data_IF_587223324606
#
_entry.id   IF_587223324606
#
_cell.length_a   1.000
_cell.length_b   1.000
_cell.length_c   1.000
_cell.angle_alpha   90.00
_cell.angle_beta   90.00
_cell.angle_gamma   90.00
#
_symmetry.space_group_name_H-M   'P 1'
#
loop_
_entity.id
_entity.type
_entity.pdbx_description
1 polymer ?
#
# COMPACT_ATOMS: atom_id res chain seq x y z
N UNK A 1 8.36 19.44 -19.99
CA UNK A 1 7.85 19.69 -18.69
C UNK A 1 7.88 19.22 -17.63
N UNK A 2 8.51 19.75 -16.46
CA UNK A 2 8.53 19.27 -15.34
C UNK A 2 7.50 19.06 -14.79
N UNK A 3 7.10 17.80 -13.71
CA UNK A 3 5.48 17.28 -13.27
C UNK A 3 5.81 18.60 -12.08
N UNK A 4 4.12 19.19 -12.46
CA UNK A 4 3.65 20.20 -11.22
C UNK A 4 4.58 19.70 -9.57
N UNK A 5 5.00 20.28 -8.71
CA UNK A 5 5.50 19.90 -7.57
C UNK A 5 4.06 20.00 -6.84
N UNK A 6 3.63 18.86 -6.02
CA UNK A 6 2.39 19.27 -5.23
C UNK A 6 2.59 20.38 -3.87
N UNK A 7 1.98 21.00 -3.73
CA UNK A 7 2.31 22.11 -2.82
C UNK A 7 2.13 21.06 -1.50
N UNK A 8 3.31 22.01 -0.95
CA UNK A 8 3.79 21.45 0.15
C UNK A 8 2.72 20.74 1.59
N UNK A 9 2.20 19.98 2.15
CA UNK A 9 1.75 20.22 3.44
C UNK A 9 1.60 21.18 4.24
N UNK A 10 0.38 21.41 4.79
CA UNK A 10 0.55 22.95 5.59
C UNK A 10 0.68 22.46 6.91
N UNK A 11 2.09 22.73 7.70
CA UNK A 11 1.96 22.05 9.19
C UNK A 11 1.88 23.44 10.23
N UNK A 12 1.32 22.76 11.31
CA UNK A 12 0.91 23.26 12.68
C UNK A 12 1.42 22.87 13.85
N UNK A 13 2.28 24.02 14.40
CA UNK A 13 2.97 23.31 15.76
C UNK A 13 2.03 22.89 16.69
N UNK A 14 2.26 21.70 17.72
CA UNK A 14 1.42 21.05 18.30
C UNK A 14 2.36 20.78 19.57
N UNK A 15 2.24 21.04 20.96
CA UNK A 15 3.16 20.15 21.73
C UNK A 15 2.10 19.10 22.52
N UNK A 16 2.90 17.78 22.60
CA UNK A 16 2.68 16.92 23.47
C UNK A 16 3.27 16.56 24.76
N UNK A 17 2.81 16.13 25.85
CA UNK A 17 3.93 15.52 26.56
C UNK A 17 4.25 13.88 26.49
N UNK A 18 5.04 13.33 26.51
CA UNK A 18 5.18 12.12 25.57
C UNK A 18 6.34 11.50 27.00
N UNK A 19 6.12 9.94 27.07
CA UNK A 19 7.03 9.28 28.20
C UNK A 19 8.80 9.49 27.87
N UNK A 20 9.36 9.77 28.90
CA UNK A 20 10.91 9.75 28.67
C UNK A 20 11.18 8.24 27.53
N UNK A 21 11.28 7.37 28.01
CA UNK A 21 11.62 6.03 27.30
C UNK A 21 11.38 5.89 25.63
N UNK A 22 10.33 6.98 25.44
CA UNK A 22 9.46 6.41 24.10
C UNK A 22 10.26 7.78 23.15
N UNK A 23 10.72 9.05 23.77
CA UNK A 23 10.88 9.97 23.18
C UNK A 23 12.79 9.47 22.72
N UNK A 24 13.31 9.28 24.13
CA UNK A 24 14.81 8.56 23.94
C UNK A 24 14.39 7.11 22.79
N UNK A 25 13.79 6.54 22.54
CA UNK A 25 13.60 5.57 21.05
C UNK A 25 13.44 6.23 19.60
N UNK A 26 12.67 7.45 20.16
CA UNK A 26 12.46 8.06 18.91
C UNK A 26 13.26 8.79 18.23
N UNK A 27 14.46 9.47 19.34
CA UNK A 27 15.72 10.01 19.07
C UNK A 27 16.73 9.32 18.43
N UNK A 28 17.02 7.99 19.22
CA UNK A 28 17.99 6.97 18.93
C UNK A 28 17.65 6.36 17.13
N UNK A 29 16.14 6.52 16.82
CA UNK A 29 15.45 5.97 15.36
C UNK A 29 16.09 7.40 14.63
N UNK A 30 15.90 8.48 14.95
CA UNK A 30 15.86 9.63 14.14
C UNK A 30 17.50 9.83 14.17
N UNK A 31 18.19 9.81 14.83
CA UNK A 31 19.42 9.63 14.13
C UNK A 31 20.15 8.64 13.66
N UNK A 32 19.62 7.22 13.43
CA UNK A 32 20.14 6.37 12.90
C UNK A 32 19.47 6.57 11.14
N UNK A 33 18.58 6.91 10.84
CA UNK A 33 18.01 7.43 9.65
C UNK A 33 18.46 8.87 9.30
N UNK A 34 19.27 9.58 10.32
CA UNK A 34 19.98 10.82 9.26
C UNK A 34 18.81 11.84 9.35
N UNK A 35 17.71 11.56 10.15
CA UNK A 35 16.75 12.84 10.42
C UNK A 35 16.05 13.29 11.52
N UNK A 36 15.76 14.79 11.74
CA UNK A 36 15.72 15.56 13.09
C UNK A 36 14.12 14.17 13.60
N UNK A 37 14.37 14.63 14.61
CA UNK A 37 12.93 13.41 15.24
C UNK A 37 11.37 14.25 15.31
N UNK A 38 11.88 15.55 15.28
CA UNK A 38 10.60 16.54 14.45
C UNK A 38 10.13 15.76 12.98
N UNK A 39 10.75 15.46 12.61
CA UNK A 39 10.59 14.46 11.18
C UNK A 39 10.13 12.89 11.40
N UNK A 40 10.76 12.24 11.76
CA UNK A 40 10.07 11.23 12.56
C UNK A 40 9.17 10.95 12.97
N UNK A 41 8.88 12.01 14.45
CA UNK A 41 7.17 11.83 14.46
C UNK A 41 6.59 12.18 13.84
N UNK A 42 6.47 13.55 12.99
CA UNK A 42 5.87 13.30 11.68
C UNK A 42 5.49 12.57 10.92
N UNK A 43 6.59 11.81 10.16
CA UNK A 43 6.16 10.46 9.86
C UNK A 43 5.22 9.21 10.09
N UNK A 44 5.77 9.06 11.41
CA UNK A 44 4.78 8.20 12.46
C UNK A 44 3.26 8.92 12.47
N UNK A 45 3.21 9.83 13.07
CA UNK A 45 1.40 10.62 12.64
C UNK A 45 0.93 10.20 11.52
N UNK A 46 1.75 10.65 10.45
CA UNK A 46 1.18 10.79 9.06
C UNK A 46 0.65 9.17 8.77
N UNK A 47 2.15 8.22 8.95
CA UNK A 47 1.32 6.72 8.83
C UNK A 47 0.19 6.20 9.90
N UNK A 48 0.20 6.64 11.04
CA UNK A 48 -1.18 6.40 11.86
C UNK A 48 -2.02 6.89 11.04
N UNK A 49 -2.29 8.17 10.62
CA UNK A 49 -3.31 8.69 10.16
C UNK A 49 -4.12 8.17 8.59
N UNK A 50 -2.68 7.75 7.88
CA UNK A 50 -3.21 7.50 6.50
C UNK A 50 -3.31 5.15 6.30
N UNK A 51 -2.56 4.69 7.40
CA UNK A 51 -2.61 3.55 7.04
C UNK A 51 -3.14 2.64 8.37
N UNK A 52 -2.58 3.12 9.85
CA UNK A 52 -2.85 2.12 11.03
C UNK A 52 -4.19 1.97 11.52
N UNK A 53 -4.36 3.35 11.96
CA UNK A 53 -6.13 3.62 12.38
C UNK A 53 -7.05 2.48 11.76
N UNK A 54 -7.11 2.45 10.16
CA UNK A 54 -7.61 1.80 8.87
C UNK A 54 -7.13 0.14 9.24
N UNK A 55 -6.04 -0.27 9.36
CA UNK A 55 -5.38 -1.40 9.54
C UNK A 55 -5.80 -2.11 10.39
N UNK A 56 -6.19 -1.36 11.54
CA UNK A 56 -6.59 -2.13 13.26
C UNK A 56 -8.16 -2.45 12.68
N UNK A 57 -8.71 -1.85 12.21
CA UNK A 57 -10.38 -1.79 11.62
C UNK A 57 -10.55 -2.90 11.10
N UNK A 58 -9.74 -3.84 10.01
CA UNK A 58 -9.87 -5.19 9.54
C UNK A 58 -8.87 -5.99 10.03
N UNK A 59 -8.66 -5.68 11.05
CA UNK A 59 -7.74 -7.05 12.45
C UNK A 59 -6.20 -7.40 11.34
N UNK A 60 -5.48 -6.22 11.07
CA UNK A 60 -4.70 -6.47 10.11
C UNK A 60 -3.06 -7.08 10.95
N UNK A 61 -2.67 -8.38 10.67
CA UNK A 61 -1.39 -8.89 10.95
C UNK A 61 0.17 -8.25 10.25
N UNK A 62 1.09 -8.31 10.54
CA UNK A 62 2.56 -8.25 10.15
C UNK A 62 2.92 -9.07 10.40
N UNK A 63 3.22 -10.17 9.82
CA UNK A 63 4.12 -11.48 9.68
C UNK A 63 5.35 -10.65 8.67
N UNK A 64 6.52 -11.33 9.45
CA UNK A 64 8.13 -10.92 8.83
C UNK A 64 8.42 -11.44 7.72
N UNK A 65 8.81 -10.68 6.33
CA UNK A 65 8.89 -11.11 5.05
C UNK A 65 9.28 -12.60 4.58
N UNK A 66 10.31 -13.44 5.70
CA UNK A 66 10.62 -14.84 5.84
C UNK A 66 9.50 -15.80 6.11
N UNK A 67 8.47 -15.23 6.90
CA UNK A 67 7.78 -15.89 7.60
C UNK A 67 6.27 -16.14 6.44
N UNK A 68 5.88 -15.02 6.14
CA UNK A 68 5.39 -14.57 4.84
C UNK A 68 5.41 -15.47 3.37
N UNK A 69 7.04 -15.48 2.83
CA UNK A 69 7.39 -16.18 2.02
C UNK A 69 6.90 -17.57 2.17
N UNK A 70 7.38 -18.40 3.45
CA UNK A 70 7.51 -19.05 3.38
C UNK A 70 5.43 -19.73 3.39
N UNK A 71 5.07 -18.89 4.01
CA UNK A 71 3.28 -19.45 3.86
C UNK A 71 3.21 -19.47 2.29
N UNK A 72 3.53 -18.44 1.57
CA UNK A 72 3.01 -18.52 0.24
C UNK A 72 3.83 -19.42 -0.77
N UNK A 73 5.11 -20.04 -0.57
CA UNK A 73 5.66 -21.02 -0.38
C UNK A 73 4.63 -22.40 -0.84
N UNK A 74 4.32 -22.59 0.49
CA UNK A 74 3.34 -23.82 1.05
C UNK A 74 2.42 -23.77 0.51
N UNK A 75 1.68 -22.98 -0.18
CA UNK A 75 0.32 -22.17 -0.21
C UNK A 75 -0.03 -23.28 -2.05
N UNK A 76 -1.23 -23.45 -1.87
CA UNK A 76 -2.03 -24.12 -3.21
C UNK A 76 -1.91 -23.31 -3.89
N UNK A 77 -2.01 -22.91 -5.31
CA UNK A 77 -2.15 -22.11 -6.08
C UNK A 77 -3.53 -21.58 -6.34
N UNK A 78 -4.62 -22.77 -6.71
CA UNK A 78 -5.85 -22.64 -6.73
C UNK A 78 -6.52 -21.59 -5.31
N UNK A 79 -6.03 -22.56 -4.14
CA UNK A 79 -6.11 -21.36 -2.89
C UNK A 79 -6.12 -20.00 -2.83
N UNK A 80 -4.45 -19.87 -3.09
CA UNK A 80 -4.08 -18.11 -3.44
C UNK A 80 -5.14 -17.69 -4.18
N UNK A 81 -5.91 -18.06 -5.64
CA UNK A 81 -6.99 -17.57 -6.38
C UNK A 81 -7.54 -16.73 -5.79
N UNK A 82 -8.61 -18.17 -5.66
CA UNK A 82 -9.97 -17.87 -4.60
C UNK A 82 -9.91 -16.99 -3.35
N UNK A 83 -8.41 -17.11 -2.49
CA UNK A 83 -8.35 -16.06 -1.35
C UNK A 83 -8.29 -14.49 -2.15
N UNK A 84 -7.79 -14.55 -3.12
CA UNK A 84 -7.18 -13.30 -3.98
C UNK A 84 -8.68 -12.65 -4.24
N UNK A 85 -9.11 -13.44 -4.67
CA UNK A 85 -11.00 -12.79 -5.34
C UNK A 85 -11.54 -12.32 -4.04
N UNK A 86 -11.75 -13.31 -3.09
CA UNK A 86 -12.77 -12.47 -1.71
C UNK A 86 -12.02 -11.73 -1.39
N UNK A 87 -10.73 -11.28 -0.85
CA UNK A 87 -9.91 -10.50 -0.30
C UNK A 87 -10.22 -9.10 -1.12
N UNK A 88 -9.59 -9.28 -2.58
CA UNK A 88 -9.56 -8.25 -3.34
C UNK A 88 -11.10 -7.45 -3.69
N UNK A 89 -12.19 -8.50 -3.71
CA UNK A 89 -13.97 -7.61 -3.64
C UNK A 89 -14.50 -7.04 -1.90
N UNK A 90 -13.47 -7.43 -1.05
CA UNK A 90 -14.00 -6.85 -0.06
C UNK A 90 -12.82 -5.94 0.72
N UNK A 91 -11.95 -6.31 1.08
CA UNK A 91 -10.77 -5.45 1.95
C UNK A 91 -10.27 -4.13 1.36
N UNK A 92 -10.03 -4.30 -0.24
CA UNK A 92 -9.80 -2.36 -0.66
C UNK A 92 -11.08 -1.75 -0.66
N UNK A 93 -11.93 -1.97 -0.84
CA UNK A 93 -13.47 -1.33 -0.62
C UNK A 93 -13.34 -0.99 0.97
N UNK A 94 -13.48 -1.88 1.75
CA UNK A 94 -13.47 -1.09 3.59
C UNK A 94 -12.56 -0.12 3.89
N UNK A 95 -11.50 -0.65 3.42
CA UNK A 95 -10.30 -0.18 3.88
C UNK A 95 -10.70 1.63 3.19
N UNK A 96 -10.78 1.66 1.92
CA UNK A 96 -11.15 3.14 0.68
C UNK A 96 -11.97 4.00 1.35
N UNK A 97 -13.64 3.16 1.54
CA UNK A 97 -14.73 3.87 2.15
C UNK A 97 -14.46 4.58 3.51
N UNK A 98 -13.83 3.88 4.78
CA UNK A 98 -13.35 4.49 5.43
C UNK A 98 -12.44 5.63 5.92
N UNK A 99 -11.21 5.49 4.77
CA UNK A 99 -10.25 6.63 4.30
C UNK A 99 -10.77 7.58 3.76
N UNK A 100 -11.86 7.68 2.98
CA UNK A 100 -11.97 8.85 1.77
C UNK A 100 -13.55 8.70 1.57
N UNK A 101 -14.31 7.70 1.91
CA UNK A 101 -16.24 8.20 1.89
C UNK A 101 -16.57 7.48 0.10
N UNK A 102 -15.76 7.36 -0.41
CA UNK A 102 -15.72 6.98 -1.66
C UNK A 102 -14.55 5.96 -2.47
N UNK A 103 -15.32 4.93 -3.59
CA UNK A 103 -15.03 4.02 -4.43
C UNK A 103 -14.63 4.15 -5.17
N UNK A 104 -13.46 4.65 -5.64
CA UNK A 104 -13.30 5.20 -7.37
C UNK A 104 -11.73 4.64 -7.77
N UNK A 105 -11.45 4.56 -8.77
CA UNK A 105 -9.99 4.24 -9.65
C UNK A 105 -9.02 5.25 -8.78
N UNK A 106 -9.28 6.44 -8.32
CA UNK A 106 -7.78 6.72 -7.74
C UNK A 106 -7.81 6.57 -6.73
N UNK A 107 -9.09 6.12 -6.22
CA UNK A 107 -8.90 5.72 -4.12
C UNK A 107 -8.68 4.36 -4.36
N UNK A 108 -8.77 3.54 -5.27
CA UNK A 108 -8.16 2.05 -5.62
C UNK A 108 -6.50 2.07 -6.07
N UNK A 109 -6.14 3.24 -6.74
CA UNK A 109 -4.68 2.96 -6.78
C UNK A 109 -3.79 4.15 -5.51
N UNK A 110 -4.82 4.73 -4.95
CA UNK A 110 -3.95 5.37 -3.70
C UNK A 110 -3.96 4.34 -2.23
N UNK A 111 -4.89 3.08 -2.82
CA UNK A 111 -5.18 1.68 -1.37
C UNK A 111 -3.59 0.84 -1.87
N UNK A 112 -3.20 0.81 -3.58
CA UNK A 112 -2.34 0.10 -3.31
C UNK A 112 -1.27 0.52 -3.34
N UNK A 113 -0.39 2.23 -3.55
CA UNK A 113 0.84 3.11 -2.88
C UNK A 113 0.30 3.53 -1.50
N UNK A 114 -0.43 2.78 -0.45
CA UNK A 114 -1.05 2.49 0.95
C UNK A 114 -0.03 1.59 1.10
N UNK A 115 -0.62 -0.04 0.85
CA UNK A 115 -0.06 -0.95 0.37
C UNK A 115 1.61 -1.04 0.85
N UNK A 116 2.18 -0.61 -1.01
CA UNK A 116 3.50 -0.59 -0.62
C UNK A 116 4.44 0.51 0.23
N UNK A 117 3.71 1.73 0.51
CA UNK A 117 4.24 2.63 1.88
C UNK A 117 4.60 2.27 3.22
N UNK A 118 3.16 1.52 3.70
CA UNK A 118 3.60 1.07 5.08
C UNK A 118 2.89 -0.27 5.18
N UNK A 119 2.80 -1.24 4.02
CA UNK A 119 2.61 -2.18 4.43
C UNK A 119 3.66 -3.12 4.11
N UNK A 120 4.74 -2.54 3.28
CA UNK A 120 5.80 -3.28 2.59
C UNK A 120 5.73 -4.23 1.84
N UNK A 121 4.36 -4.65 1.61
CA UNK A 121 3.90 -5.62 0.57
C UNK A 121 4.79 -5.82 -1.12
N UNK A 122 5.15 -4.58 -1.45
CA UNK A 122 6.08 -4.32 -2.86
C UNK A 122 6.53 -2.75 -2.65
N UNK A 123 7.27 -2.53 -3.72
CA UNK A 123 7.35 -1.51 -4.07
C UNK A 123 6.13 -0.98 -5.62
N UNK A 124 5.89 0.24 -5.24
CA UNK A 124 5.05 0.45 -6.00
C UNK A 124 5.60 2.09 -7.15
N UNK A 125 5.76 1.82 -7.86
CA UNK A 125 6.06 2.82 -9.17
C UNK A 125 5.11 3.00 -10.34
N UNK A 126 4.64 4.16 -10.81
CA UNK A 126 3.63 4.84 -11.75
C UNK A 126 3.81 5.59 -12.74
N UNK A 127 3.62 5.19 -13.77
CA UNK A 127 3.97 6.27 -14.79
C UNK A 127 2.74 6.68 -15.39
N UNK A 128 2.16 8.53 -15.64
CA UNK A 128 1.03 8.72 -15.61
C UNK A 128 1.21 9.43 -17.25
N UNK A 129 1.09 8.80 -18.21
CA UNK A 129 0.74 9.17 -19.84
C UNK A 129 -0.82 9.44 -19.99
N UNK A 130 -0.77 10.32 -21.10
CA UNK A 130 -2.08 10.94 -21.66
C UNK A 130 -3.44 9.74 -21.76
N UNK A 131 -2.47 8.61 -22.31
CA UNK A 131 -3.09 7.52 -22.71
C UNK A 131 -3.64 6.38 -21.98
N UNK A 132 -2.74 6.10 -21.11
CA UNK A 132 -2.50 5.07 -19.95
C UNK A 132 -1.93 5.47 -19.22
N UNK A 133 -2.81 4.38 -17.90
CA UNK A 133 -2.14 5.28 -16.91
C UNK A 133 -1.65 3.26 -16.04
N UNK A 134 0.17 3.39 -16.11
CA UNK A 134 0.72 2.07 -15.72
C UNK A 134 1.23 2.08 -14.58
N UNK A 135 0.89 0.68 -13.55
CA UNK A 135 1.73 0.88 -11.87
C UNK A 135 2.29 -0.38 -12.22
N UNK A 136 3.28 -0.34 -11.72
CA UNK A 136 4.64 -1.69 -11.45
C UNK A 136 4.36 -1.62 -9.88
N UNK A 137 4.45 -2.91 -9.71
CA UNK A 137 4.82 -3.62 -8.50
C UNK A 137 5.52 -4.84 -8.13
N UNK A 138 6.88 -4.52 -8.09
CA UNK A 138 7.83 -5.43 -7.74
C UNK A 138 7.59 -5.74 -5.95
N UNK A 139 8.32 -7.09 -6.27
CA UNK A 139 8.24 -7.67 -4.60
C UNK A 139 9.14 -8.44 -4.88
N UNK A 140 9.76 -9.21 -3.92
CA UNK A 140 10.65 -10.55 -3.31
C UNK A 140 9.87 -12.09 -2.81
N UNK A 141 8.47 -12.09 -2.93
CA UNK A 141 7.84 -12.99 -2.44
C UNK A 141 7.51 -14.20 -3.48
N UNK A 142 7.72 -14.29 -4.87
CA UNK A 142 7.34 -15.18 -5.55
C UNK A 142 6.44 -15.08 -6.50
N UNK A 143 6.16 -16.24 -7.03
CA UNK A 143 5.10 -16.54 -8.01
C UNK A 143 3.63 -16.69 -7.59
N UNK A 144 3.67 -17.16 -6.62
CA UNK A 144 2.68 -17.37 -5.77
C UNK A 144 1.91 -15.77 -5.16
N UNK A 145 2.88 -14.77 -4.79
CA UNK A 145 2.30 -13.19 -4.31
C UNK A 145 1.88 -12.67 -6.26
N UNK A 146 2.56 -13.17 -7.11
CA UNK A 146 2.33 -12.17 -8.49
C UNK A 146 0.99 -12.48 -8.68
N UNK A 147 0.47 -14.06 -8.67
CA UNK A 147 -0.87 -14.71 -8.41
C UNK A 147 -1.82 -14.09 -7.74
N UNK A 148 -1.49 -13.91 -6.75
CA UNK A 148 -2.82 -13.05 -5.26
C UNK A 148 -2.76 -12.08 -6.31
N UNK A 149 -2.12 -11.03 -6.20
CA UNK A 149 -1.70 -9.94 -6.53
C UNK A 149 -2.46 -9.48 -8.02
N UNK A 150 -2.46 -9.79 -8.95
CA UNK A 150 -3.01 -10.43 -10.49
C UNK A 150 -4.83 -10.27 -9.63
N UNK A 151 -5.06 -11.53 -9.37
CA UNK A 151 -6.71 -11.87 -9.41
C UNK A 151 -6.83 -10.41 -7.63
N UNK A 152 -6.64 -10.38 -6.79
CA UNK A 152 -6.52 -9.27 -6.10
C UNK A 152 -6.82 -7.91 -6.60
N UNK A 153 -6.15 -7.54 -7.26
CA UNK A 153 -6.29 -6.43 -8.40
C UNK A 153 -7.47 -6.50 -9.29
N UNK A 154 -7.39 -7.69 -9.61
CA UNK A 154 -8.91 -7.90 -10.83
C UNK A 154 -10.13 -7.81 -10.37
N UNK A 155 -10.20 -8.46 -8.81
CA UNK A 155 -11.13 -8.21 -7.84
C UNK A 155 -11.34 -6.83 -7.30
N UNK A 156 -10.73 -6.53 -7.48
CA UNK A 156 -10.75 -5.18 -6.75
C UNK A 156 -11.34 -3.79 -7.95
N UNK A 157 -10.72 -4.06 -9.39
CA UNK A 157 -11.10 -2.93 -9.98
C UNK A 157 -12.37 -3.79 -10.43
N UNK A 158 -12.81 -4.92 -10.40
CA UNK A 158 -14.15 -4.66 -11.20
C UNK A 158 -15.31 -4.52 -10.30
N UNK A 159 -14.79 -4.07 -9.44
CA UNK A 159 -16.13 -3.45 -8.14
C UNK A 159 -16.74 -2.14 -8.88
N UNK A 160 -15.58 -1.40 -9.40
CA UNK A 160 -15.87 0.23 -9.81
C UNK A 160 -16.22 -0.29 -11.64
N UNK A 161 -16.58 -1.54 -12.08
CA UNK A 161 -16.77 -1.40 -13.70
C UNK A 161 -15.69 -1.43 -14.29
N UNK A 162 -14.57 -1.44 -13.74
CA UNK A 162 -12.87 -1.47 -14.49
C UNK A 162 -12.31 -3.21 -14.90
N UNK A 163 -12.45 -3.52 -16.06
CA UNK A 163 -11.08 -4.80 -16.29
C UNK A 163 -10.07 -4.00 -16.69
N UNK A 164 -8.57 -4.43 -15.69
CA UNK A 164 -7.92 -4.03 -16.05
C UNK A 164 -6.83 -4.78 -16.45
N UNK A 165 -6.11 -4.71 -17.91
CA UNK A 165 -4.65 -5.35 -18.33
C UNK A 165 -3.50 -5.54 -17.35
N UNK A 166 -3.38 -6.80 -16.89
CA UNK A 166 -2.56 -7.34 -16.09
C UNK A 166 -1.41 -8.61 -16.67
N UNK A 167 -0.02 -7.98 -16.32
CA UNK A 167 1.22 -8.56 -16.68
C UNK A 167 1.87 -9.09 -15.66
N UNK A 168 1.97 -9.84 -15.60
CA UNK A 168 3.27 -11.07 -14.60
C UNK A 168 4.26 -11.02 -14.73
N UNK A 169 5.22 -11.10 -13.69
CA UNK A 169 6.30 -12.66 -13.40
C UNK A 169 6.62 -13.04 -12.13
N UNK A 170 7.53 -13.79 -11.79
CA UNK A 170 7.09 -14.26 -10.27
C UNK A 170 8.00 -13.22 -9.20
N UNK A 171 8.40 -11.44 -10.15
CA UNK A 171 8.78 -10.52 -9.23
C UNK A 171 8.11 -9.26 -9.24
N UNK A 172 7.10 -9.18 -10.18
CA UNK A 172 6.41 -8.15 -10.17
C UNK A 172 5.09 -8.54 -11.24
N UNK A 173 4.31 -7.67 -10.76
CA UNK A 173 2.81 -7.32 -11.63
C UNK A 173 3.09 -5.77 -12.00
N UNK A 174 2.63 -5.77 -13.63
CA UNK A 174 2.24 -4.64 -14.39
C UNK A 174 0.76 -4.32 -14.41
N UNK A 175 0.07 -2.84 -13.99
CA UNK A 175 -1.22 -3.06 -14.26
C UNK A 175 -1.08 -1.60 -14.82
N UNK A 176 -1.85 -2.16 -15.81
CA UNK A 176 -2.64 -1.19 -17.03
C UNK A 176 -3.98 -0.74 -17.07
N UNK A 177 -4.01 0.70 -16.82
CA UNK A 177 -5.43 1.17 -16.76
C UNK A 177 -5.81 1.86 -18.21
N UNK A 178 -7.05 1.96 -19.57
CA UNK A 178 -7.48 3.56 -19.87
C UNK A 178 -6.98 4.48 -19.48
N UNK A 179 -6.25 5.84 -20.09
CA UNK A 179 -6.11 6.65 -19.85
C UNK A 179 -7.71 7.46 -19.50
N UNK A 180 -7.41 8.92 -19.08
CA UNK A 180 -8.74 9.64 -18.65
C UNK A 180 -8.70 10.32 -19.71
#
# INVERSE_FOLDING_TARGET
MPAPKKPRPKTVPKSFRVDESALIAVEKEAAAQQVSSNTLVNQILTQFSEFERFAKRINTVKPSSFVFRGLLEAADADKIIELAKTAGSSIPQAFVTAKSGRVDIDSLLDHLRTLSLYAHLYEYSENLDSREQVATLVHDFGLNWSIFLVHYITAMFEQVGVSPKLEMSDRSVILSLPGK
#
